data_IF_709581412395
#
_entry.id   IF_709581412395
#
_cell.length_a   1.000
_cell.length_b   1.000
_cell.length_c   1.000
_cell.angle_alpha   90.00
_cell.angle_beta   90.00
_cell.angle_gamma   90.00
#
_symmetry.space_group_name_H-M   'P 1'
#
loop_
_entity.id
_entity.type
_entity.pdbx_description
1 polymer ?
#
# COMPACT_ATOMS: atom_id res chain seq x y z
N UNK A 1 -7.26 5.92 -5.26
CA UNK A 1 -5.55 5.58 -5.61
C UNK A 1 -4.54 5.07 -4.60
N UNK A 2 -4.94 5.31 -2.97
CA UNK A 2 -4.12 4.35 -2.35
C UNK A 2 -4.14 2.72 -2.16
N UNK A 3 -5.53 2.56 -2.60
CA UNK A 3 -6.17 1.00 -2.46
C UNK A 3 -5.10 0.22 -3.63
N UNK A 4 -5.41 1.42 -4.79
CA UNK A 4 -4.62 0.74 -6.18
C UNK A 4 -3.44 0.66 -6.21
N UNK A 5 -2.55 1.81 -5.42
CA UNK A 5 -1.31 1.72 -5.51
C UNK A 5 -0.72 0.40 -5.00
N UNK A 6 -1.09 -0.18 -3.98
CA UNK A 6 -1.09 -1.20 -3.55
C UNK A 6 -0.90 -2.84 -4.04
N UNK A 7 -1.45 -2.60 -5.47
CA UNK A 7 -1.67 -3.47 -6.27
C UNK A 7 -0.54 -4.27 -6.92
N UNK A 8 0.76 -3.29 -7.25
CA UNK A 8 1.88 -3.69 -8.04
C UNK A 8 2.18 -4.32 -7.20
N UNK A 9 2.74 -3.61 -6.28
CA UNK A 9 4.11 -4.54 -5.06
C UNK A 9 3.45 -5.57 -4.10
N UNK A 10 2.09 -6.04 -4.38
CA UNK A 10 1.64 -7.22 -3.42
C UNK A 10 1.75 -8.28 -4.74
N UNK A 11 0.87 -8.26 -5.84
CA UNK A 11 1.27 -9.32 -7.34
C UNK A 11 2.49 -9.27 -7.00
N UNK A 12 3.47 -8.33 -7.28
CA UNK A 12 5.15 -8.32 -7.93
C UNK A 12 5.61 -9.28 -6.32
N UNK A 13 5.13 -9.51 -5.25
CA UNK A 13 5.63 -9.91 -4.31
C UNK A 13 5.20 -11.23 -4.28
N UNK A 14 3.97 -11.26 -4.68
CA UNK A 14 3.47 -13.03 -4.63
C UNK A 14 3.78 -13.71 -5.72
N UNK A 15 4.29 -13.35 -6.77
CA UNK A 15 4.90 -13.95 -8.24
C UNK A 15 6.72 -13.97 -7.79
N UNK A 16 6.78 -13.20 -6.71
CA UNK A 16 8.26 -13.56 -6.48
C UNK A 16 8.50 -15.00 -5.53
N UNK A 17 7.84 -14.90 -4.88
CA UNK A 17 7.42 -16.05 -3.46
C UNK A 17 6.64 -17.37 -4.07
N UNK A 18 5.80 -17.51 -5.34
CA UNK A 18 4.56 -18.14 -5.64
C UNK A 18 3.91 -18.44 -4.94
N UNK A 19 3.37 -17.23 -4.38
CA UNK A 19 2.00 -17.41 -3.38
C UNK A 19 1.08 -17.73 -4.64
N UNK A 20 -0.31 -18.20 -3.78
CA UNK A 20 -1.73 -18.78 -4.62
C UNK A 20 -2.67 -17.51 -3.91
N UNK A 21 -2.87 -17.07 -5.29
CA UNK A 21 -4.17 -15.73 -5.54
C UNK A 21 -5.43 -16.20 -4.72
N UNK A 22 -5.79 -15.15 -4.76
CA UNK A 22 -7.12 -15.00 -4.56
C UNK A 22 -8.52 -15.94 -5.59
N UNK A 23 -7.84 -16.05 -6.76
CA UNK A 23 -8.14 -16.47 -7.70
C UNK A 23 -7.56 -18.29 -7.91
N UNK A 24 -7.45 -18.70 -6.76
CA UNK A 24 -7.01 -19.95 -6.72
C UNK A 24 -5.68 -20.76 -7.24
N UNK A 25 -5.07 -19.85 -8.18
CA UNK A 25 -3.70 -20.22 -8.58
C UNK A 25 -2.36 -19.68 -8.69
N UNK A 26 -1.93 -20.01 -9.28
CA UNK A 26 -0.42 -18.74 -9.65
C UNK A 26 -0.86 -17.50 -10.15
N UNK A 27 0.46 -16.21 -10.30
CA UNK A 27 -0.12 -15.49 -10.75
C UNK A 27 0.41 -15.77 -12.54
N UNK A 28 -0.45 -15.22 -13.61
CA UNK A 28 -0.52 -15.01 -14.78
C UNK A 28 0.13 -13.99 -14.65
N UNK A 29 0.78 -14.15 -16.24
CA UNK A 29 1.35 -12.79 -17.21
C UNK A 29 0.49 -11.68 -17.18
N UNK A 30 -1.05 -12.21 -17.70
CA UNK A 30 -1.35 -11.29 -17.37
C UNK A 30 -2.10 -10.49 -16.07
N UNK A 31 -2.10 -11.03 -15.21
CA UNK A 31 -2.25 -10.02 -14.39
C UNK A 31 -1.15 -9.52 -13.60
N UNK A 32 -0.33 -9.69 -13.67
CA UNK A 32 1.13 -8.77 -13.49
C UNK A 32 1.53 -7.88 -14.08
N UNK A 33 1.20 -8.74 -16.08
CA UNK A 33 0.96 -6.87 -16.64
C UNK A 33 0.05 -5.47 -16.07
N UNK A 34 -1.37 -6.01 -16.07
CA UNK A 34 -2.08 -5.38 -15.48
C UNK A 34 -1.65 -4.58 -13.95
N UNK A 35 -1.24 -5.15 -13.05
CA UNK A 35 -0.97 -4.42 -12.05
C UNK A 35 -0.10 -3.52 -12.24
N UNK A 36 1.27 -4.36 -12.77
CA UNK A 36 2.31 -3.27 -13.46
C UNK A 36 1.75 -1.99 -14.14
N UNK A 37 0.94 -1.98 -15.28
CA UNK A 37 -0.04 -1.33 -15.79
C UNK A 37 -0.52 -0.38 -14.85
N UNK A 38 -1.41 -0.43 -13.65
CA UNK A 38 -2.11 0.06 -12.56
C UNK A 38 -1.18 0.87 -11.91
N UNK A 39 0.07 0.29 -11.70
CA UNK A 39 1.13 1.12 -11.02
C UNK A 39 1.63 2.47 -11.66
N UNK A 40 1.96 2.45 -13.00
CA UNK A 40 2.47 3.34 -13.88
C UNK A 40 1.89 4.56 -14.10
N UNK A 41 0.19 4.11 -14.02
CA UNK A 41 -0.83 5.11 -14.78
C UNK A 41 -1.32 5.81 -13.47
N UNK A 42 -0.95 5.45 -12.28
CA UNK A 42 -1.22 6.03 -10.99
C UNK A 42 0.06 7.03 -11.06
N UNK A 43 0.88 6.70 -11.41
CA UNK A 43 2.40 7.50 -11.11
C UNK A 43 2.22 8.69 -12.49
N UNK A 44 1.81 8.35 -13.15
CA UNK A 44 1.93 9.88 -14.50
C UNK A 44 0.44 10.58 -14.46
N UNK A 45 -0.71 9.75 -13.95
CA UNK A 45 -1.99 10.94 -14.33
C UNK A 45 -2.49 10.68 -13.04
N UNK A 46 -1.71 10.39 -11.61
CA UNK A 46 -2.28 10.40 -10.47
C UNK A 46 -2.77 11.95 -9.88
N UNK A 47 -1.71 13.05 -9.72
CA UNK A 47 -1.71 14.52 -9.47
C UNK A 47 -3.00 14.98 -10.77
N UNK A 48 -2.74 14.84 -12.16
CA UNK A 48 -3.91 15.23 -12.82
C UNK A 48 -5.45 14.81 -12.62
N UNK A 49 -5.47 13.63 -12.25
CA UNK A 49 -6.59 12.85 -12.00
C UNK A 49 -7.13 13.86 -10.73
N UNK A 50 -6.05 14.06 -9.45
CA UNK A 50 -6.60 14.68 -8.33
C UNK A 50 -7.17 16.34 -8.33
N UNK A 51 -6.75 17.00 -9.35
CA UNK A 51 -6.59 18.20 -9.73
C UNK A 51 -8.25 17.59 -11.08
N UNK A 52 -8.33 17.32 -11.45
CA UNK A 52 -9.80 16.96 -12.05
C UNK A 52 -10.98 16.88 -11.25
N UNK A 53 -11.16 15.87 -10.16
CA UNK A 53 -11.76 15.47 -9.21
C UNK A 53 -11.86 16.44 -8.61
N UNK A 54 -10.97 17.65 -8.05
CA UNK A 54 -11.31 18.54 -6.95
C UNK A 54 -12.52 20.03 -7.90
N UNK A 55 -12.17 20.10 -9.01
CA UNK A 55 -13.15 20.56 -9.72
C UNK A 55 -14.28 19.93 -10.29
N UNK A 56 -14.24 18.68 -10.11
CA UNK A 56 -15.84 18.39 -10.18
C UNK A 56 -15.90 17.89 -12.14
N UNK A 57 -14.56 17.89 -12.62
CA UNK A 57 -14.78 17.97 -14.18
C UNK A 57 -13.96 16.53 -14.27
N UNK A 58 -14.48 16.14 -15.84
CA UNK A 58 -13.93 14.93 -16.39
C UNK A 58 -12.68 15.22 -17.70
N UNK A 59 -11.36 14.77 -17.06
CA UNK A 59 -10.30 14.81 -18.42
C UNK A 59 -10.05 13.33 -18.73
N UNK A 60 -9.22 13.38 -19.53
CA UNK A 60 -8.63 11.49 -19.61
C UNK A 60 -7.83 11.18 -18.60
N UNK A 61 -6.99 12.04 -17.73
CA UNK A 61 -6.06 11.88 -16.60
C UNK A 61 -7.31 11.04 -15.44
N UNK A 62 -8.46 12.04 -15.53
CA UNK A 62 -9.15 10.90 -14.53
C UNK A 62 -10.14 9.65 -14.94
N UNK A 63 -10.50 9.83 -16.53
CA UNK A 63 -11.18 8.62 -16.84
C UNK A 63 -10.02 7.24 -16.70
N UNK A 64 -8.20 7.53 -16.94
CA UNK A 64 -7.49 6.49 -16.83
C UNK A 64 -7.34 5.97 -15.15
N UNK A 65 -7.46 7.07 -14.20
CA UNK A 65 -6.95 6.67 -12.81
C UNK A 65 -8.39 6.05 -12.15
N UNK A 66 -9.53 6.50 -12.77
CA UNK A 66 -10.57 5.49 -12.57
C UNK A 66 -11.01 4.09 -12.75
N UNK A 67 -10.06 3.85 -14.59
CA UNK A 67 -9.80 2.89 -14.79
C UNK A 67 -9.10 1.93 -14.26
N UNK A 68 -7.54 2.48 -13.44
CA UNK A 68 -6.96 1.99 -12.73
C UNK A 68 -7.19 1.43 -11.31
N UNK A 69 -8.08 2.57 -10.80
CA UNK A 69 -8.59 2.00 -9.83
C UNK A 69 -9.75 1.01 -9.49
N UNK A 70 -10.35 0.61 -10.31
CA UNK A 70 -11.22 -0.19 -10.74
C UNK A 70 -10.83 -1.70 -11.23
N UNK A 71 -10.96 -1.71 -12.76
CA UNK A 71 -10.46 -2.79 -13.28
C UNK A 71 -9.05 -3.27 -13.18
N UNK A 72 -7.92 -1.89 -13.34
CA UNK A 72 -6.79 -2.68 -13.41
C UNK A 72 -6.45 -3.25 -11.86
N UNK A 73 -6.67 -2.70 -10.83
CA UNK A 73 -6.15 -2.63 -9.57
C UNK A 73 -7.26 -4.37 -9.06
N UNK A 74 -8.17 -4.23 -9.72
CA UNK A 74 -9.44 -5.55 -9.51
C UNK A 74 -8.70 -6.49 -9.56
N UNK A 75 -8.00 -6.60 -11.00
CA UNK A 75 -8.34 -7.90 -11.42
C UNK A 75 -6.58 -8.06 -11.24
N UNK A 76 -5.70 -7.20 -10.87
CA UNK A 76 -4.42 -6.95 -10.73
C UNK A 76 -4.15 -7.62 -9.50
N UNK A 77 -5.31 -7.38 -7.87
CA UNK A 77 -4.84 -7.97 -7.05
C UNK A 77 -5.68 -9.10 -6.68
N UNK A 78 -6.87 -9.39 -7.50
CA UNK A 78 -7.39 -11.24 -7.36
C UNK A 78 -6.54 -12.13 -7.83
N UNK A 79 -6.21 -11.60 -8.76
CA UNK A 79 -5.23 -12.47 -9.87
C UNK A 79 -3.83 -12.68 -9.88
N UNK A 80 -3.19 -11.80 -9.20
CA UNK A 80 -1.92 -11.25 -9.28
C UNK A 80 -1.65 -11.78 -7.32
N UNK A 81 -2.42 -11.56 -6.41
CA UNK A 81 -2.38 -11.68 -4.80
C UNK A 81 -2.28 -10.55 -3.99
N UNK A 82 -2.61 -10.81 -2.82
CA UNK A 82 -2.44 -9.58 -1.93
C UNK A 82 -0.67 -10.33 -0.89
N UNK A 83 -0.35 -9.26 -0.08
CA UNK A 83 0.84 -9.64 0.94
C UNK A 83 0.96 -9.34 1.70
N UNK A 84 1.95 -8.06 2.24
CA UNK A 84 1.78 -7.19 3.54
C UNK A 84 1.58 -6.54 3.90
N UNK A 85 0.85 -5.07 2.59
CA UNK A 85 0.37 -3.88 2.49
C UNK A 85 -0.88 -3.92 3.05
N UNK A 86 -1.83 -5.11 2.53
CA UNK A 86 -3.22 -4.98 3.11
C UNK A 86 -3.56 -5.64 4.13
N UNK A 87 -2.45 -6.93 4.80
CA UNK A 87 -2.17 -7.57 6.23
C UNK A 87 -2.35 -6.49 6.79
N UNK A 88 -1.46 -5.50 6.58
CA UNK A 88 -0.77 -3.88 7.72
C UNK A 88 -2.34 -3.34 7.60
N UNK A 89 -2.54 -2.76 6.55
CA UNK A 89 -4.53 -2.57 6.34
C UNK A 89 -5.17 -2.71 7.53
N UNK A 90 -5.07 -4.55 8.38
CA UNK A 90 -6.22 -5.07 8.48
C UNK A 90 -5.66 -5.43 10.29
N UNK A 91 -4.28 -5.12 10.23
CA UNK A 91 -3.54 -4.89 11.52
C UNK A 91 -3.87 -3.56 12.07
N UNK A 92 -3.95 -2.42 11.42
CA UNK A 92 -4.04 -0.93 11.73
C UNK A 92 -6.11 -1.07 11.93
N UNK A 93 -7.20 -1.89 11.76
CA UNK A 93 -8.07 -1.84 11.79
C UNK A 93 -8.04 -2.62 13.20
N UNK A 94 -7.17 -2.92 13.69
CA UNK A 94 -7.69 -3.20 15.45
C UNK A 94 -7.09 -2.80 16.69
N UNK A 95 -6.75 -1.15 15.97
CA UNK A 95 -6.55 -0.24 17.39
C UNK A 95 -8.08 1.05 16.30
N UNK A 96 -8.36 1.84 17.34
CA UNK A 96 -9.28 2.66 17.23
C UNK A 96 -9.33 3.29 16.83
N UNK A 97 -7.54 4.45 16.65
CA UNK A 97 -7.18 5.40 15.91
C UNK A 97 -7.49 5.80 14.34
N UNK A 98 -7.48 4.81 13.79
CA UNK A 98 -7.50 5.02 12.48
C UNK A 98 -8.65 4.24 11.92
N UNK A 99 -9.51 4.09 12.71
CA UNK A 99 -11.37 3.98 11.91
C UNK A 99 -11.96 4.66 11.16
N UNK A 100 -11.75 6.14 11.30
CA UNK A 100 -12.33 7.37 10.71
C UNK A 100 -11.70 7.25 9.30
N UNK A 101 -10.68 6.69 9.18
CA UNK A 101 -9.94 6.80 7.65
C UNK A 101 -9.92 5.87 6.88
N UNK A 102 -10.33 5.89 5.43
CA UNK A 102 -10.84 5.49 4.47
C UNK A 102 -9.54 3.52 4.50
N UNK A 103 -10.02 3.21 3.83
CA UNK A 103 -9.29 2.14 3.77
C UNK A 103 -7.85 2.09 2.86
N UNK A 104 -8.32 2.93 1.77
CA UNK A 104 -6.92 3.31 0.19
C UNK A 104 -6.28 4.21 1.54
N UNK A 105 -6.25 5.04 2.31
CA UNK A 105 -5.59 5.87 3.17
C UNK A 105 -4.82 5.20 4.04
N UNK A 106 -5.18 3.52 4.78
CA UNK A 106 -4.37 2.73 5.21
C UNK A 106 -3.37 2.22 4.95
N UNK A 107 -4.32 1.62 3.29
CA UNK A 107 -3.34 0.61 2.48
C UNK A 107 -2.08 1.59 2.04
N UNK A 108 -2.42 2.97 2.11
CA UNK A 108 -1.22 3.76 1.15
C UNK A 108 0.12 3.52 2.42
N UNK A 109 -0.28 3.89 3.46
CA UNK A 109 0.82 3.42 4.92
C UNK A 109 1.02 1.88 4.87
N UNK A 110 0.28 1.02 4.65
CA UNK A 110 0.56 -0.42 4.53
C UNK A 110 1.23 -0.62 3.42
N UNK A 111 1.37 0.03 2.48
CA UNK A 111 2.30 -0.08 1.48
C UNK A 111 3.50 0.43 1.20
N UNK A 112 4.04 1.91 1.81
CA UNK A 112 5.09 2.06 2.27
C UNK A 112 6.05 0.96 3.37
N UNK A 113 5.48 0.37 4.47
CA UNK A 113 5.46 -0.55 5.45
C UNK A 113 6.16 -1.54 4.92
N UNK A 114 5.32 -2.46 3.44
CA UNK A 114 5.39 -3.43 2.73
C UNK A 114 6.99 -3.25 2.22
N UNK A 115 7.27 -1.94 0.98
CA UNK A 115 8.51 -1.59 0.60
C UNK A 115 9.53 -1.65 1.36
N UNK A 116 9.24 -0.60 2.88
CA UNK A 116 10.22 -1.06 3.70
C UNK A 116 10.77 -2.78 4.19
N UNK A 117 9.86 -3.42 4.34
CA UNK A 117 9.86 -4.63 4.86
C UNK A 117 10.86 -5.73 3.72
N UNK A 118 10.22 -5.61 2.31
CA UNK A 118 11.13 -6.35 1.24
C UNK A 118 12.31 -5.42 1.00
N UNK A 119 13.33 -4.70 1.53
CA UNK A 119 13.83 -3.73 1.30
C UNK A 119 14.41 -3.26 0.15
N UNK A 120 13.03 -2.63 -0.06
CA UNK A 120 13.47 -1.96 -2.12
C UNK A 120 14.02 -0.71 -2.01
N UNK A 121 14.44 -0.19 -2.69
CA UNK A 121 15.52 0.23 -3.43
C UNK A 121 14.71 2.16 -2.62
N UNK A 122 15.75 2.56 -2.33
CA UNK A 122 15.17 4.14 -1.99
C UNK A 122 14.74 5.13 -2.74
N UNK A 123 14.83 5.13 -4.21
CA UNK A 123 14.10 5.43 -5.69
C UNK A 123 12.87 4.64 -5.36
N UNK A 124 12.63 3.79 -5.63
CA UNK A 124 11.28 3.30 -5.47
C UNK A 124 10.40 3.51 -4.07
N UNK A 125 10.95 3.62 -2.86
CA UNK A 125 10.29 3.84 -1.84
C UNK A 125 9.84 6.02 -1.64
N UNK A 126 10.49 6.74 -1.76
CA UNK A 126 10.25 8.01 -2.97
C UNK A 126 9.63 8.46 -3.27
N UNK A 127 9.58 7.38 -4.53
CA UNK A 127 8.38 7.67 -5.75
C UNK A 127 6.94 7.32 -5.13
N UNK A 128 7.32 6.28 -4.35
CA UNK A 128 5.28 5.68 -3.81
C UNK A 128 5.22 7.19 -2.95
N UNK A 129 6.04 7.25 -1.62
CA UNK A 129 5.74 8.21 -0.87
C UNK A 129 5.30 9.64 -1.71
N UNK A 130 6.43 10.13 -2.78
CA UNK A 130 5.88 11.33 -3.32
C UNK A 130 4.31 11.49 -3.62
N UNK A 131 3.97 10.17 -4.36
CA UNK A 131 3.26 10.05 -5.34
C UNK A 131 2.04 10.11 -3.80
N UNK A 132 1.52 9.42 -2.54
CA UNK A 132 1.11 9.30 -1.62
C UNK A 132 0.84 11.29 -1.16
N UNK A 133 1.89 11.05 -1.37
CA UNK A 133 1.74 13.39 -0.28
C UNK A 133 1.29 14.09 -1.41
N UNK A 134 1.53 13.98 -2.20
CA UNK A 134 0.89 14.88 -3.99
C UNK A 134 -0.79 14.55 -3.93
N UNK A 135 -1.22 13.33 -3.59
CA UNK A 135 -2.80 12.97 -3.64
C UNK A 135 -3.46 13.06 -2.33
N UNK A 136 -2.61 13.60 -1.46
CA UNK A 136 -2.97 13.53 0.38
C UNK A 136 -2.97 12.45 0.92
N UNK A 137 -2.53 11.46 0.22
CA UNK A 137 -2.57 10.37 1.37
C UNK A 137 -1.40 10.49 2.56
N UNK A 138 -1.36 9.41 3.31
CA UNK A 138 -0.97 9.10 4.80
C UNK A 138 0.02 9.07 4.04
N UNK A 139 1.26 9.34 4.82
CA UNK A 139 2.78 8.31 5.08
C UNK A 139 3.48 8.35 6.01
N UNK A 140 2.78 9.05 7.52
CA UNK A 140 2.86 8.57 8.37
C UNK A 140 2.21 8.20 9.66
N UNK A 141 2.22 7.49 10.34
CA UNK A 141 1.59 7.18 11.57
C UNK A 141 0.43 8.66 12.40
N UNK A 142 1.57 9.74 12.55
CA UNK A 142 0.80 10.75 12.81
C UNK A 142 -0.31 11.41 11.91
N UNK A 143 -0.49 11.28 10.51
CA UNK A 143 -1.38 11.43 9.71
C UNK A 143 -2.65 10.47 9.49
N UNK A 144 -2.34 9.76 10.18
CA UNK A 144 -3.60 8.57 10.69
C UNK A 144 -4.10 8.70 12.12
N UNK A 145 -3.72 9.91 12.61
CA UNK A 145 -4.08 10.17 14.03
C UNK A 145 -3.53 9.30 15.30
N UNK A 146 -2.88 8.53 14.45
CA UNK A 146 -1.77 7.82 15.56
C UNK A 146 -0.74 8.19 16.55
N UNK A 147 -0.64 9.31 17.16
CA UNK A 147 -0.17 9.65 18.14
C UNK A 147 0.59 9.36 19.29
N UNK A 148 -0.18 8.40 20.42
CA UNK A 148 0.26 8.13 21.49
C UNK A 148 0.21 6.65 21.57
N UNK A 149 1.29 6.46 22.35
CA UNK A 149 1.53 4.88 23.00
C UNK A 149 1.58 3.98 21.52
N UNK A 150 2.94 4.33 20.22
CA UNK A 150 2.94 4.32 19.16
C UNK A 150 3.85 2.67 19.03
N UNK A 151 4.47 2.57 20.40
CA UNK A 151 5.21 1.19 20.70
C UNK A 151 4.14 0.25 20.68
N UNK A 152 3.44 0.69 21.74
CA UNK A 152 2.05 -0.13 22.00
C UNK A 152 0.83 -1.12 20.50
N UNK A 153 0.75 0.29 20.53
CA UNK A 153 -0.20 -0.04 19.34
C UNK A 153 0.34 -0.93 18.17
N UNK A 154 1.59 -0.43 17.22
CA UNK A 154 2.27 -1.09 16.78
C UNK A 154 2.38 -2.52 16.91
N UNK A 155 2.64 -2.82 17.91
CA UNK A 155 2.65 -4.32 18.62
C UNK A 155 1.61 -4.86 18.37
N UNK A 156 0.50 -4.37 19.09
CA UNK A 156 -0.90 -5.03 18.60
C UNK A 156 -1.24 -4.79 16.38
N UNK A 157 -0.82 -4.16 16.10
CA UNK A 157 -1.15 -3.99 14.89
C UNK A 157 -0.05 -4.97 14.04
N UNK A 158 1.30 -5.05 14.09
CA UNK A 158 1.90 -6.32 14.03
C UNK A 158 1.50 -7.17 14.08
N UNK A 159 1.21 -7.69 15.20
CA UNK A 159 0.57 -8.82 15.90
C UNK A 159 -0.46 -9.68 14.99
N UNK A 160 -1.45 -8.24 14.55
CA UNK A 160 -2.75 -8.55 13.98
C UNK A 160 -2.39 -9.25 12.59
N UNK A 161 -1.54 -8.70 11.85
CA UNK A 161 -0.94 -8.60 10.46
C UNK A 161 -0.10 -9.53 10.16
N UNK A 162 -0.05 -10.70 11.05
CA UNK A 162 0.57 -12.00 11.07
C UNK A 162 -0.33 -13.53 11.88
N UNK A 163 -1.71 -12.24 11.72
CA UNK A 163 -2.45 -13.70 12.81
C UNK A 163 -2.07 -14.90 11.40
N UNK A 164 -2.70 -16.18 11.65
CA UNK A 164 -3.20 -17.25 10.85
C UNK A 164 -4.37 -17.10 9.79
N UNK A 165 -3.66 -17.08 8.40
CA UNK A 165 -4.54 -16.64 7.16
C UNK A 165 -4.54 -15.38 6.63
N UNK A 166 -3.77 -14.57 7.34
CA UNK A 166 -3.41 -12.89 6.79
C UNK A 166 -2.62 -13.45 5.35
N UNK A 167 -2.73 -12.71 4.36
CA UNK A 167 -1.90 -12.38 3.38
C UNK A 167 -0.36 -12.57 3.38
N UNK A 168 0.09 -11.42 4.61
CA UNK A 168 1.61 -11.51 4.64
C UNK A 168 2.55 -12.35 4.90
N UNK A 169 1.87 -13.95 4.89
CA UNK A 169 2.67 -14.94 4.60
C UNK A 169 3.11 -15.24 3.12
N UNK A 170 2.30 -14.60 2.18
CA UNK A 170 2.49 -14.51 0.94
C UNK A 170 3.99 -14.00 0.75
N UNK A 171 4.69 -13.15 1.56
CA UNK A 171 5.97 -12.34 1.45
C UNK A 171 6.99 -13.55 1.14
N UNK A 172 8.10 -13.20 0.04
CA UNK A 172 8.89 -13.90 0.18
C UNK A 172 10.20 -14.20 1.63
N UNK A 173 10.10 -15.47 1.77
CA UNK A 173 9.99 -16.15 3.14
C UNK A 173 9.57 -15.51 4.28
N UNK A 174 8.15 -15.14 4.44
CA UNK A 174 7.31 -14.71 5.16
C UNK A 174 7.61 -13.61 5.68
N UNK A 175 6.97 -13.53 6.83
CA UNK A 175 7.20 -11.74 7.69
C UNK A 175 6.82 -12.48 9.23
N UNK A 176 7.66 -12.34 10.31
CA UNK A 176 7.54 -12.38 11.90
C UNK A 176 6.79 -11.02 12.33
N UNK A 177 5.76 -11.24 13.44
CA UNK A 177 5.62 -9.53 14.06
C UNK A 177 6.53 -8.85 14.22
N UNK A 178 7.97 -9.23 14.49
CA UNK A 178 9.00 -8.20 15.08
C UNK A 178 9.36 -7.60 13.51
N UNK A 179 9.57 -8.11 12.42
CA UNK A 179 10.15 -7.91 11.45
C UNK A 179 8.87 -6.74 11.17
N UNK A 180 7.78 -7.12 10.93
CA UNK A 180 6.30 -6.30 10.90
C UNK A 180 6.63 -5.00 11.53
N UNK A 181 6.91 -5.24 13.08
CA UNK A 181 6.88 -4.15 14.20
C UNK A 181 7.93 -2.96 13.36
N UNK A 182 8.99 -3.80 13.19
CA UNK A 182 10.54 -2.79 12.84
C UNK A 182 9.75 -1.77 11.34
N UNK A 183 9.41 -2.62 10.81
CA UNK A 183 9.36 -2.16 9.41
C UNK A 183 8.27 -0.83 9.34
N UNK A 184 7.10 -1.12 10.32
CA UNK A 184 5.97 0.08 10.44
C UNK A 184 6.83 1.42 11.25
N UNK A 185 7.75 1.31 12.61
CA UNK A 185 8.52 2.25 12.83
C UNK A 185 9.46 3.41 11.59
N UNK A 186 10.10 2.20 10.80
CA UNK A 186 10.95 2.70 9.63
C UNK A 186 10.26 3.17 8.78
N UNK A 187 9.13 2.32 8.53
CA UNK A 187 8.13 3.54 7.31
C UNK A 187 7.48 4.65 7.82
N UNK A 188 7.15 5.11 9.22
CA UNK A 188 6.58 6.26 9.80
C UNK A 188 7.88 7.11 10.06
N UNK A 189 9.18 6.43 10.23
CA UNK A 189 10.42 7.67 9.85
C UNK A 189 10.88 8.17 8.40
N UNK A 190 10.97 7.50 7.57
CA UNK A 190 10.60 7.75 6.30
C UNK A 190 9.76 8.26 6.16
N UNK A 191 8.56 8.33 6.07
CA UNK A 191 7.41 9.45 5.97
C UNK A 191 7.50 11.14 6.74
N UNK A 192 7.88 11.01 7.86
CA UNK A 192 8.42 11.91 8.61
C UNK A 192 9.75 12.75 8.02
N UNK A 193 10.66 12.24 7.95
CA UNK A 193 11.72 12.85 6.99
C UNK A 193 11.74 13.29 5.51
N UNK A 194 10.48 12.72 4.88
CA UNK A 194 10.22 13.03 3.33
C UNK A 194 9.47 14.56 3.74
N UNK A 195 8.59 14.46 4.99
CA UNK A 195 7.97 15.77 5.21
C UNK A 195 8.57 16.97 5.14
N UNK A 196 9.92 16.62 6.00
CA UNK A 196 10.89 17.48 6.43
C UNK A 196 11.97 18.28 5.31
N UNK A 197 11.63 17.68 4.23
CA UNK A 197 12.82 17.92 3.37
C UNK A 197 12.17 18.91 2.34
N UNK A 198 10.26 18.28 2.11
CA UNK A 198 9.43 18.80 1.29
C UNK A 198 8.86 20.40 1.53
N UNK A 199 9.32 20.41 3.29
CA UNK A 199 8.69 21.97 3.37
C UNK A 199 9.68 22.73 4.06
#
# INVERSE_FOLDING_TARGET
IGDALATWFEARACSRSGATTMAGGKCTQAALALAELCYNTLIEEGEKAMLAAEQHVVTPALERVIEANTYLSGVGFESGGLAAAHAIHNGLTAIPDAHHYYHGEKVAFGTLTQLVLENAPVEEIETVAALCHSVGLPITLAQLDIKQDIPAKMRTVAEASCAEGETIHNMPGGATPDEVYAALLVADQYGQRFLQEWE
#
